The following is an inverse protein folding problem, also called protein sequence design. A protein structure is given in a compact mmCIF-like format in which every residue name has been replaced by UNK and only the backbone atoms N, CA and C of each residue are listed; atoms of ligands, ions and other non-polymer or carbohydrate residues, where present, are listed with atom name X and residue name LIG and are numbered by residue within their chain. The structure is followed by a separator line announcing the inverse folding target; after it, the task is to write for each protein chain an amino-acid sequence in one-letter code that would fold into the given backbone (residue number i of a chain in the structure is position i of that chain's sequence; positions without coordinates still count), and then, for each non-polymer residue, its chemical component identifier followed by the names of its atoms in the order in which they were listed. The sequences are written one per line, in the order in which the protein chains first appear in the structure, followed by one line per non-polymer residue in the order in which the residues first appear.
data_IF_838865775886
#
_entry.id   IF_838865775886
#
_cell.length_a   1.000
_cell.length_b   1.000
_cell.length_c   1.000
_cell.angle_alpha   90.00
_cell.angle_beta   90.00
_cell.angle_gamma   90.00
#
_symmetry.space_group_name_H-M   'P 1'
#
loop_
_entity.id
_entity.type
_entity.pdbx_description
1 polymer ?
#
# COMPACT_ATOMS: atom_id res chain seq x y z
N UNK A 1 1.19 19.14 -2.31
CA UNK A 1 1.05 19.03 -1.21
C UNK A 1 -0.34 18.04 -1.05
N UNK A 2 -0.19 17.07 -0.69
CA UNK A 2 -1.23 16.07 -0.14
C UNK A 2 -0.71 15.01 1.27
N UNK A 3 -1.98 14.39 1.71
CA UNK A 3 -1.81 13.65 3.20
C UNK A 3 -2.53 12.34 1.89
N UNK A 4 -2.06 11.24 2.43
CA UNK A 4 -1.99 9.93 1.59
C UNK A 4 -2.65 8.86 3.15
N UNK A 5 -3.42 8.34 3.02
CA UNK A 5 -4.48 7.18 3.96
C UNK A 5 -3.69 6.23 3.85
N UNK A 6 -3.74 5.07 4.58
CA UNK A 6 -3.51 3.65 3.94
C UNK A 6 -4.31 2.80 3.23
N UNK A 7 -5.48 3.24 3.50
CA UNK A 7 -6.21 2.60 2.41
C UNK A 7 -5.95 2.98 0.59
N UNK A 8 -5.28 4.24 0.24
CA UNK A 8 -4.87 4.62 -0.62
C UNK A 8 -3.74 4.38 -1.03
N UNK A 9 -2.82 3.60 -0.12
CA UNK A 9 -1.24 3.38 -0.51
C UNK A 9 -1.48 1.90 -0.50
N UNK A 10 -2.54 0.93 0.21
CA UNK A 10 -2.84 -0.19 -0.29
C UNK A 10 -2.91 -0.61 -1.56
N UNK A 11 -4.00 0.72 -1.90
CA UNK A 11 -4.84 0.42 -3.32
C UNK A 11 -3.28 0.49 -4.12
N UNK A 12 -2.74 1.16 -4.12
CA UNK A 12 -1.48 1.09 -4.76
C UNK A 12 -0.51 0.34 -4.90
N UNK A 13 -0.06 -0.04 -3.72
CA UNK A 13 0.99 -1.16 -3.30
C UNK A 13 0.48 -2.54 -3.90
N UNK A 14 -0.86 -3.13 -3.58
CA UNK A 14 -1.81 -4.70 -4.19
C UNK A 14 -1.94 -4.06 -5.48
N UNK A 15 -1.93 -3.29 -6.48
CA UNK A 15 -2.40 -3.16 -7.34
C UNK A 15 -3.82 -3.11 -7.29
N UNK A 16 -4.67 -3.02 -6.68
CA UNK A 16 -6.31 -3.17 -6.60
C UNK A 16 -6.67 -2.60 -8.05
N UNK A 17 -7.82 -2.73 -8.34
CA UNK A 17 -9.01 -2.21 -9.39
C UNK A 17 -9.18 -0.40 -8.93
N UNK A 18 -8.39 0.29 -10.18
CA UNK A 18 -8.02 1.65 -10.43
C UNK A 18 -6.88 1.94 -9.54
N UNK A 19 -6.08 0.98 -9.09
CA UNK A 19 -4.57 1.45 -8.76
C UNK A 19 -3.81 2.81 -9.05
N UNK A 20 -3.80 2.55 -10.73
CA UNK A 20 -2.84 3.72 -11.42
C UNK A 20 -3.51 5.32 -11.87
N UNK A 21 -4.90 5.28 -11.24
CA UNK A 21 -5.19 6.40 -11.01
C UNK A 21 -4.25 7.07 -9.57
N UNK A 22 -4.62 6.30 -8.39
CA UNK A 22 -3.92 6.56 -6.82
C UNK A 22 -2.75 6.88 -7.38
N UNK A 23 -2.34 5.90 -8.18
CA UNK A 23 -0.56 5.90 -8.32
C UNK A 23 -0.26 6.83 -8.82
N UNK A 24 -1.19 7.67 -9.85
CA UNK A 24 -0.66 9.08 -10.50
C UNK A 24 -0.54 9.89 -9.57
N UNK A 25 -1.57 10.18 -8.54
CA UNK A 25 -1.38 10.92 -7.27
C UNK A 25 -0.03 10.90 -6.18
N UNK A 26 -0.26 9.79 -5.84
CA UNK A 26 1.31 8.81 -5.40
C UNK A 26 2.39 9.20 -5.78
N UNK A 27 2.79 9.42 -7.06
CA UNK A 27 3.83 9.78 -7.59
C UNK A 27 4.28 10.83 -7.88
N UNK A 28 3.16 11.37 -8.53
CA UNK A 28 2.92 13.08 -8.75
C UNK A 28 3.13 14.10 -7.99
N UNK A 29 2.30 14.06 -7.15
CA UNK A 29 2.35 14.79 -5.97
C UNK A 29 3.07 14.55 -4.77
N UNK A 30 3.86 15.93 -4.69
CA UNK A 30 4.92 16.47 -3.67
C UNK A 30 4.73 17.49 -2.89
N UNK A 31 5.01 17.05 -1.72
CA UNK A 31 5.78 16.52 -0.59
C UNK A 31 4.51 15.75 -0.28
N UNK A 32 3.93 14.10 -0.01
CA UNK A 32 3.38 13.19 -0.09
C UNK A 32 3.67 13.07 1.96
N UNK A 33 2.54 13.10 2.69
CA UNK A 33 2.33 12.85 3.98
C UNK A 33 1.71 12.09 4.87
N UNK A 34 1.72 11.34 5.68
CA UNK A 34 0.72 10.35 6.26
C UNK A 34 1.14 10.59 7.20
N UNK A 35 0.96 9.57 8.53
CA UNK A 35 1.29 9.44 9.89
C UNK A 35 1.65 8.56 10.01
N UNK A 36 2.65 7.97 11.31
CA UNK A 36 3.44 6.83 11.39
C UNK A 36 2.42 5.46 11.27
N UNK A 37 1.40 5.39 12.02
CA UNK A 37 0.03 4.40 11.73
C UNK A 37 0.07 3.91 10.32
N UNK A 38 0.45 4.33 9.23
CA UNK A 38 0.49 4.23 8.20
C UNK A 38 1.08 2.45 7.38
N UNK A 39 2.14 2.71 8.63
CA UNK A 39 2.81 1.34 7.78
C UNK A 39 2.36 0.29 8.68
N UNK A 40 2.17 0.21 9.66
CA UNK A 40 1.16 -0.72 10.52
C UNK A 40 0.13 -1.37 9.84
N UNK A 41 -0.85 0.11 9.09
CA UNK A 41 -2.10 -0.61 8.24
C UNK A 41 -2.30 -1.18 7.22
N UNK A 42 -0.98 -0.80 6.35
CA UNK A 42 -0.48 -1.33 4.84
C UNK A 42 0.30 -2.30 5.39
N UNK A 43 1.21 -2.99 6.50
CA UNK A 43 1.79 -3.93 6.79
C UNK A 43 0.16 -4.96 7.16
N UNK A 44 -0.50 -4.44 7.72
CA UNK A 44 -1.75 -5.40 8.22
C UNK A 44 -2.80 -5.52 6.43
N UNK A 45 -2.59 -5.24 5.91
CA UNK A 45 -3.19 -5.18 4.70
C UNK A 45 -2.60 -6.31 3.89
N UNK A 46 -1.00 -5.84 3.85
CA UNK A 46 -0.12 -7.11 3.06
C UNK A 46 -0.31 -8.70 3.62
N UNK A 47 -0.22 -8.65 5.25
CA UNK A 47 -0.46 -9.68 5.74
C UNK A 47 -1.88 -10.86 5.40
N UNK A 48 -3.16 -9.72 5.57
CA UNK A 48 -4.49 -10.47 5.56
C UNK A 48 -4.53 -10.75 3.88
N UNK A 49 -3.69 -10.32 2.81
CA UNK A 49 -3.56 -11.07 1.99
C UNK A 49 -3.18 -11.92 1.55
N UNK A 50 -2.22 -12.23 2.11
CA UNK A 50 -0.99 -13.28 2.14
C UNK A 50 -1.59 -14.57 2.89
N UNK A 51 -2.13 -14.44 4.36
CA UNK A 51 -2.40 -15.65 4.95
C UNK A 51 -3.81 -15.74 5.10
N UNK A 52 -4.48 -14.68 5.36
CA UNK A 52 -5.81 -15.11 5.05
C UNK A 52 -6.99 -15.19 3.95
N UNK A 53 -6.70 -14.46 2.88
CA UNK A 53 -7.10 -14.76 1.34
C UNK A 53 -6.36 -15.44 0.72
N UNK A 54 -4.89 -15.75 0.55
CA UNK A 54 -4.09 -16.39 -0.20
C UNK A 54 -4.14 -16.20 -1.29
N UNK A 55 -4.05 -14.81 -1.53
CA UNK A 55 -3.44 -13.85 -2.85
C UNK A 55 -1.90 -13.57 -3.38
N UNK A 56 -1.57 -13.32 -2.31
CA UNK A 56 -0.44 -13.51 -2.82
C UNK A 56 0.69 -14.13 -1.67
N UNK A 57 1.68 -14.79 -2.57
CA UNK A 57 2.37 -15.42 -2.03
C UNK A 57 3.54 -14.42 -0.83
N UNK A 58 4.11 -15.41 0.53
CA UNK A 58 5.22 -15.19 1.21
C UNK A 58 5.88 -14.07 1.02
N UNK A 59 6.68 -14.32 -0.29
CA UNK A 59 7.91 -14.01 -0.50
C UNK A 59 7.47 -12.38 -1.66
N UNK A 60 6.25 -12.68 -1.66
CA UNK A 60 6.01 -11.40 -2.49
C UNK A 60 5.33 -10.25 -1.94
N UNK A 61 4.68 -10.69 -0.45
CA UNK A 61 4.23 -9.83 0.82
C UNK A 61 5.67 -9.52 1.37
N UNK A 62 6.77 -10.33 1.53
CA UNK A 62 7.33 -9.34 2.40
C UNK A 62 8.60 -8.61 1.42
N UNK A 63 8.43 -8.96 0.14
CA UNK A 63 9.03 -7.67 -0.90
C UNK A 63 8.08 -5.88 -0.77
N UNK A 64 6.83 -6.80 -1.14
CA UNK A 64 5.73 -5.46 -0.65
C UNK A 64 6.34 -4.70 0.43
N UNK A 65 6.29 -5.26 1.66
CA UNK A 65 6.55 -4.46 2.90
C UNK A 65 7.83 -3.88 3.06
N UNK A 66 8.94 -4.78 2.29
CA UNK A 66 10.38 -3.75 2.49
C UNK A 66 10.12 -2.58 1.67
N UNK A 67 9.63 -2.79 0.59
CA UNK A 67 9.51 -1.48 -0.26
C UNK A 67 9.09 -0.23 -0.38
N UNK A 68 8.41 -0.31 1.49
CA UNK A 68 7.91 0.48 2.38
C UNK A 68 8.85 1.37 3.21
#
# INVERSE_FOLDING_TARGET
MIVVDASALVKYVLHEEKWDVVGAYVRKMRPLYSIDHVVKEVGNAIWKHCYLRKIIAVDEAVKLYQAF
#
